data_IF_134877621127
#
_entry.id   IF_134877621127
#
_cell.length_a   1.000
_cell.length_b   1.000
_cell.length_c   1.000
_cell.angle_alpha   90.00
_cell.angle_beta   90.00
_cell.angle_gamma   90.00
#
_symmetry.space_group_name_H-M   'P 1'
#
loop_
_entity.id
_entity.type
_entity.pdbx_description
1 polymer ?
#
# COMPACT_ATOMS: atom_id res chain seq x y z
N UNK A 1 41.34 -14.13 -59.21
CA UNK A 1 41.68 -13.23 -59.40
C UNK A 1 42.21 -12.10 -58.53
N UNK A 2 42.62 -11.97 -57.81
CA UNK A 2 44.08 -10.74 -58.22
C UNK A 2 43.26 -9.54 -58.67
N UNK A 3 43.83 -8.88 -57.77
CA UNK A 3 44.87 -7.62 -58.05
C UNK A 3 45.04 -7.10 -56.49
N UNK A 4 46.17 -6.01 -56.55
CA UNK A 4 47.16 -6.17 -55.25
C UNK A 4 47.61 -3.94 -55.17
N UNK A 5 47.32 -3.45 -53.60
CA UNK A 5 48.26 -2.51 -53.63
C UNK A 5 48.27 -1.14 -53.96
N UNK A 6 48.65 0.12 -53.72
CA UNK A 6 49.34 0.37 -52.16
C UNK A 6 48.83 1.54 -51.71
N UNK A 7 49.11 1.57 -50.07
CA UNK A 7 49.40 2.66 -49.52
C UNK A 7 49.45 4.05 -49.40
N UNK A 8 48.63 4.70 -48.33
CA UNK A 8 49.25 6.00 -47.94
C UNK A 8 49.04 6.06 -46.40
N UNK A 9 50.22 6.92 -45.99
CA UNK A 9 50.42 7.05 -44.38
C UNK A 9 49.56 8.48 -44.25
N UNK A 10 48.99 8.24 -43.04
CA UNK A 10 48.71 9.66 -42.15
C UNK A 10 48.62 9.64 -40.87
N UNK A 11 49.76 10.46 -40.22
CA UNK A 11 49.47 10.72 -38.53
C UNK A 11 48.43 11.57 -38.75
N UNK A 12 47.56 10.65 -37.42
CA UNK A 12 46.58 11.79 -36.71
C UNK A 12 46.40 11.29 -35.37
N UNK A 13 47.26 12.68 -34.68
CA UNK A 13 47.23 12.20 -33.19
C UNK A 13 45.15 12.37 -32.85
N UNK A 14 44.66 11.29 -32.17
CA UNK A 14 43.35 11.43 -31.50
C UNK A 14 43.55 11.46 -29.84
N UNK A 15 43.33 12.15 -29.61
CA UNK A 15 43.15 12.43 -27.80
C UNK A 15 42.30 11.15 -27.67
N UNK A 16 43.09 10.77 -25.70
CA UNK A 16 41.55 10.52 -24.66
C UNK A 16 40.34 10.77 -24.67
N UNK A 17 39.51 10.15 -25.20
CA UNK A 17 38.04 10.73 -25.16
C UNK A 17 37.53 10.07 -23.56
N UNK A 18 37.66 11.12 -22.60
CA UNK A 18 36.72 10.91 -21.25
C UNK A 18 35.78 10.35 -21.47
N UNK A 19 34.88 9.71 -21.43
CA UNK A 19 33.33 9.83 -21.15
C UNK A 19 33.02 10.71 -20.26
N UNK A 20 32.84 11.91 -21.04
CA UNK A 20 31.70 13.09 -20.55
C UNK A 20 30.50 12.38 -20.05
N UNK A 21 30.62 12.33 -18.58
CA UNK A 21 28.93 12.71 -18.19
C UNK A 21 27.55 13.33 -19.36
N UNK A 22 26.71 12.92 -19.35
CA UNK A 22 25.64 13.85 -20.17
C UNK A 22 25.49 15.13 -18.90
N UNK A 23 25.94 16.08 -19.87
CA UNK A 23 25.63 17.51 -19.49
C UNK A 23 24.17 18.20 -19.09
N UNK A 24 23.15 17.18 -18.51
CA UNK A 24 21.69 18.02 -18.56
C UNK A 24 21.99 18.20 -17.06
N UNK A 25 22.27 19.54 -16.66
CA UNK A 25 22.03 19.74 -15.75
C UNK A 25 20.67 19.83 -14.96
N UNK A 26 20.52 19.15 -13.51
CA UNK A 26 19.21 18.98 -12.86
C UNK A 26 19.14 20.16 -12.72
N UNK A 27 17.56 20.69 -12.85
CA UNK A 27 16.99 21.54 -12.88
C UNK A 27 16.99 22.01 -11.55
N UNK A 28 17.73 22.92 -10.65
CA UNK A 28 17.55 23.58 -9.52
C UNK A 28 16.23 23.13 -9.47
N UNK A 29 15.51 22.80 -8.49
CA UNK A 29 14.25 22.45 -8.45
C UNK A 29 13.45 23.20 -7.81
N UNK A 30 14.05 24.41 -7.11
CA UNK A 30 13.66 25.87 -6.89
C UNK A 30 13.17 26.53 -7.90
N UNK A 31 13.03 26.24 -9.31
CA UNK A 31 13.19 27.03 -10.96
C UNK A 31 11.62 26.08 -11.22
N UNK A 32 10.97 24.55 -10.51
CA UNK A 32 10.24 24.16 -11.28
C UNK A 32 8.63 24.74 -10.97
N UNK A 33 7.76 24.99 -11.46
CA UNK A 33 6.42 25.57 -11.11
C UNK A 33 6.14 24.74 -9.65
N UNK A 34 6.51 23.55 -9.35
CA UNK A 34 6.64 22.79 -8.09
C UNK A 34 7.08 23.44 -7.11
N UNK A 35 8.21 23.45 -7.13
CA UNK A 35 9.52 24.13 -6.07
C UNK A 35 9.36 25.46 -5.94
N UNK A 36 8.76 26.59 -6.98
CA UNK A 36 8.10 27.61 -6.51
C UNK A 36 6.80 27.81 -6.19
N UNK A 37 6.01 26.71 -6.45
CA UNK A 37 4.46 26.61 -5.69
C UNK A 37 5.13 26.18 -3.81
N UNK A 38 5.72 25.31 -3.88
CA UNK A 38 6.64 25.06 -2.35
C UNK A 38 7.16 26.25 -1.50
N UNK A 39 8.47 27.13 -2.27
CA UNK A 39 8.77 27.75 -2.10
C UNK A 39 7.80 29.42 -1.74
N UNK A 40 7.27 29.45 -2.47
CA UNK A 40 6.15 30.12 -1.67
C UNK A 40 5.19 29.58 -0.88
N UNK A 41 4.40 28.34 -0.30
CA UNK A 41 3.75 28.09 1.01
C UNK A 41 5.38 28.59 1.99
N UNK A 42 6.19 27.84 1.90
CA UNK A 42 7.25 28.05 2.67
C UNK A 42 7.26 29.95 3.13
N UNK A 43 7.15 30.83 2.89
CA UNK A 43 7.96 32.16 2.49
C UNK A 43 6.63 32.90 3.23
N UNK A 44 5.48 32.05 3.05
CA UNK A 44 4.00 32.65 4.33
C UNK A 44 4.08 32.15 5.07
N UNK A 45 4.69 30.93 5.65
CA UNK A 45 5.12 30.68 6.98
C UNK A 45 6.21 31.22 7.79
N UNK A 46 7.05 31.52 6.77
CA UNK A 46 8.39 32.63 7.41
C UNK A 46 7.85 33.90 7.45
N UNK A 47 6.70 34.20 6.50
CA UNK A 47 5.89 35.97 7.21
C UNK A 47 5.32 36.06 8.40
N UNK A 48 4.61 34.25 8.92
CA UNK A 48 4.05 34.42 10.34
C UNK A 48 4.73 33.70 11.07
N UNK A 49 5.57 33.62 11.59
CA UNK A 49 6.64 33.78 12.46
C UNK A 49 6.96 32.31 12.64
N UNK A 50 7.11 31.32 11.51
CA UNK A 50 7.39 29.41 12.43
C UNK A 50 9.00 29.55 11.52
N UNK A 51 10.34 29.65 12.77
CA UNK A 51 11.44 28.73 12.39
C UNK A 51 11.39 27.79 12.34
N UNK A 52 12.21 26.97 10.73
CA UNK A 52 12.50 25.64 10.55
C UNK A 52 13.58 25.78 11.30
N UNK A 53 13.77 24.19 11.49
CA UNK A 53 15.03 23.77 12.99
C UNK A 53 16.52 23.49 12.45
N UNK A 54 17.21 23.20 13.33
CA UNK A 54 16.96 22.12 14.09
C UNK A 54 17.52 22.85 15.71
N UNK A 55 17.43 22.15 16.87
CA UNK A 55 17.64 22.31 18.20
C UNK A 55 18.48 23.26 18.94
N UNK A 56 17.92 24.38 19.55
CA UNK A 56 18.97 25.10 20.24
C UNK A 56 18.02 25.59 21.78
N UNK A 57 18.85 25.26 22.66
CA UNK A 57 18.69 25.74 24.19
C UNK A 57 17.51 26.43 24.61
N UNK A 58 16.91 25.93 25.38
CA UNK A 58 16.83 26.20 27.15
C UNK A 58 17.31 27.47 27.12
N UNK A 59 17.41 28.57 27.17
CA UNK A 59 17.95 29.47 27.97
C UNK A 59 17.41 30.80 26.91
N UNK A 60 16.15 31.03 27.80
CA UNK A 60 16.02 32.20 28.90
C UNK A 60 15.08 32.46 29.35
N UNK A 61 14.96 31.77 30.69
CA UNK A 61 13.39 32.11 31.51
C UNK A 61 13.73 33.00 32.70
N UNK A 62 14.06 34.21 32.15
CA UNK A 62 14.43 35.41 33.30
C UNK A 62 14.49 36.54 32.33
N UNK A 63 13.46 37.63 32.34
CA UNK A 63 13.60 38.98 32.64
C UNK A 63 12.45 39.88 32.13
N UNK A 64 12.53 40.62 33.05
CA UNK A 64 11.90 42.31 33.36
C UNK A 64 10.80 43.20 33.43
N UNK A 65 9.66 41.91 33.55
CA UNK A 65 8.41 43.65 33.25
C UNK A 65 7.51 42.69 34.20
N UNK A 66 7.40 41.16 34.49
CA UNK A 66 6.53 40.65 35.49
C UNK A 66 5.06 40.85 34.87
N UNK A 67 4.82 40.44 33.87
CA UNK A 67 3.75 40.37 32.79
C UNK A 67 3.88 38.32 32.63
N UNK A 68 2.60 37.92 32.91
CA UNK A 68 2.40 36.22 32.31
C UNK A 68 1.95 37.04 30.48
N UNK A 69 2.60 36.96 29.89
CA UNK A 69 2.65 36.72 28.30
C UNK A 69 2.14 35.49 28.57
N UNK A 70 0.91 35.13 27.83
CA UNK A 70 0.51 33.61 27.67
C UNK A 70 1.25 33.37 26.11
N UNK A 71 2.14 32.22 26.15
CA UNK A 71 2.51 31.97 25.54
C UNK A 71 2.07 32.13 24.00
N UNK A 72 2.58 32.72 23.23
CA UNK A 72 1.87 33.01 21.58
C UNK A 72 1.99 31.87 21.31
N UNK A 73 0.62 31.16 20.90
CA UNK A 73 0.47 29.38 20.88
C UNK A 73 1.35 29.68 19.03
N UNK A 74 1.09 30.91 18.07
CA UNK A 74 1.61 30.67 16.80
C UNK A 74 3.34 30.59 16.84
N UNK A 75 4.13 30.26 17.71
CA UNK A 75 5.35 30.05 18.03
C UNK A 75 5.56 28.60 18.54
N UNK A 76 4.69 27.99 18.84
CA UNK A 76 4.62 26.61 19.57
C UNK A 76 4.49 25.99 18.54
N UNK A 77 5.00 24.26 18.48
CA UNK A 77 4.75 23.71 17.11
C UNK A 77 4.66 22.10 18.31
N UNK A 78 3.88 21.13 18.76
CA UNK A 78 3.45 20.98 20.49
C UNK A 78 4.09 19.47 20.04
N UNK A 79 3.52 19.12 18.61
CA UNK A 79 3.75 17.40 18.43
C UNK A 79 5.03 17.43 17.63
N UNK A 80 5.95 18.20 16.97
CA UNK A 80 6.47 18.68 15.91
C UNK A 80 6.28 17.96 14.79
N UNK A 81 5.20 18.24 14.09
CA UNK A 81 4.95 17.69 12.68
C UNK A 81 5.13 18.91 11.44
N UNK A 82 5.63 19.91 12.17
CA UNK A 82 5.87 21.08 11.36
C UNK A 82 4.80 21.87 11.11
N UNK A 83 3.28 21.67 11.87
CA UNK A 83 2.39 22.96 12.01
C UNK A 83 2.92 23.61 13.06
N UNK A 84 2.33 25.00 13.41
CA UNK A 84 1.85 25.83 14.34
C UNK A 84 0.62 25.47 15.12
N UNK A 85 0.82 25.27 16.46
CA UNK A 85 -0.32 24.83 16.99
C UNK A 85 -1.74 26.13 17.27
N UNK A 86 -1.52 27.46 16.65
CA UNK A 86 -1.97 28.15 16.38
C UNK A 86 -2.83 28.26 14.75
N UNK A 87 -2.78 27.27 13.84
CA UNK A 87 -3.21 26.77 12.52
C UNK A 87 -3.50 25.64 12.57
N UNK A 88 -3.75 24.55 13.73
CA UNK A 88 -4.26 23.53 14.38
C UNK A 88 -5.11 23.58 14.76
N UNK A 89 -6.84 24.03 14.57
CA UNK A 89 -7.14 24.29 14.94
C UNK A 89 -8.40 23.20 16.07
N UNK A 90 -8.16 22.39 16.21
CA UNK A 90 -8.56 20.87 16.77
C UNK A 90 -10.58 21.15 15.93
N UNK A 91 -10.49 21.54 14.56
CA UNK A 91 -11.59 21.64 14.19
C UNK A 91 -12.26 20.33 13.31
N UNK A 92 -11.57 19.44 13.15
CA UNK A 92 -11.86 18.70 12.08
C UNK A 92 -12.02 19.14 10.66
N UNK A 93 -11.91 20.10 10.13
CA UNK A 93 -12.25 20.81 8.96
C UNK A 93 -11.23 21.84 8.61
N UNK A 94 -10.37 20.94 7.33
CA UNK A 94 -10.03 21.66 6.42
C UNK A 94 -9.72 23.30 5.91
N UNK A 95 -9.93 24.18 6.42
CA UNK A 95 -10.13 25.40 5.16
C UNK A 95 -8.45 25.81 4.71
N UNK A 96 -7.63 26.00 5.17
CA UNK A 96 -6.57 26.19 4.39
C UNK A 96 -5.47 26.21 5.29
N UNK A 97 -3.94 26.27 4.93
CA UNK A 97 -2.79 26.01 6.01
C UNK A 97 -2.88 27.29 7.34
N UNK A 98 -3.89 27.90 6.97
CA UNK A 98 -3.79 29.12 8.21
C UNK A 98 -5.14 28.99 9.59
N UNK A 99 -5.70 27.80 8.86
CA UNK A 99 -6.36 26.62 9.99
C UNK A 99 -7.08 25.53 9.25
N UNK A 100 -5.77 24.31 9.54
CA UNK A 100 -5.99 22.87 8.95
C UNK A 100 -6.71 21.83 9.58
N UNK A 101 -7.44 22.52 10.76
CA UNK A 101 -8.37 21.52 11.86
C UNK A 101 -7.74 20.52 12.44
N UNK A 102 -6.34 20.38 12.17
CA UNK A 102 -5.86 19.28 13.04
C UNK A 102 -5.39 19.41 14.12
N UNK A 103 -5.53 18.36 15.00
CA UNK A 103 -5.10 18.44 16.47
C UNK A 103 -3.78 18.89 16.93
N UNK A 104 -3.61 19.99 17.61
CA UNK A 104 -1.99 20.25 17.86
C UNK A 104 -1.27 19.90 18.46
N UNK A 105 -2.16 18.56 19.29
CA UNK A 105 -1.07 17.59 19.92
C UNK A 105 -1.22 15.74 19.98
N UNK A 106 -1.31 15.92 18.24
CA UNK A 106 -0.77 14.61 17.55
C UNK A 106 -0.76 15.08 16.00
N UNK A 107 0.62 14.49 15.95
CA UNK A 107 1.13 14.94 14.85
C UNK A 107 0.54 14.23 13.39
N UNK A 108 -0.51 13.39 13.75
CA UNK A 108 -0.93 12.72 12.40
C UNK A 108 -2.69 12.28 12.99
N UNK A 109 -3.05 13.57 12.88
CA UNK A 109 -4.23 13.29 12.88
C UNK A 109 -5.68 12.46 12.77
N UNK A 110 -4.92 11.42 11.39
CA UNK A 110 -6.59 10.72 11.07
C UNK A 110 -5.83 9.29 11.18
N UNK A 111 -4.47 9.56 11.59
CA UNK A 111 -3.72 7.99 12.09
C UNK A 111 -3.40 6.84 10.82
N UNK A 112 -2.95 7.77 9.55
CA UNK A 112 -2.94 6.75 8.44
C UNK A 112 -0.79 6.59 8.31
N UNK A 113 -0.03 7.41 9.08
CA UNK A 113 0.99 7.48 9.28
C UNK A 113 1.78 8.56 8.50
N UNK A 114 1.38 9.52 7.94
CA UNK A 114 1.60 10.50 7.59
C UNK A 114 1.45 11.73 8.44
N UNK A 115 2.29 12.75 8.38
CA UNK A 115 2.44 14.00 9.40
C UNK A 115 1.83 14.93 8.86
N UNK A 116 0.60 15.35 9.60
CA UNK A 116 0.14 16.62 9.41
C UNK A 116 0.31 17.66 8.33
N UNK A 117 1.75 17.76 9.13
CA UNK A 117 2.87 19.18 8.47
C UNK A 117 3.20 18.69 7.06
N UNK A 118 3.80 17.36 7.10
CA UNK A 118 3.75 16.75 5.81
C UNK A 118 2.78 16.81 4.54
N UNK A 119 1.78 16.46 4.86
CA UNK A 119 0.81 16.35 4.10
C UNK A 119 0.34 17.82 3.49
N UNK A 120 0.52 18.90 4.10
CA UNK A 120 -0.19 20.36 4.47
C UNK A 120 0.80 21.20 3.49
N UNK A 121 1.91 20.53 3.89
CA UNK A 121 3.20 21.49 3.25
C UNK A 121 4.14 20.58 2.18
N UNK A 122 4.52 19.42 2.24
CA UNK A 122 5.01 18.16 1.23
C UNK A 122 5.90 18.17 2.21
N UNK A 123 6.67 16.90 1.42
CA UNK A 123 7.25 15.82 2.31
C UNK A 123 8.71 16.91 2.67
N UNK A 124 9.74 16.80 3.40
CA UNK A 124 10.77 17.23 3.26
C UNK A 124 12.07 16.72 1.95
N UNK A 125 11.85 15.72 1.75
CA UNK A 125 12.43 14.97 0.61
C UNK A 125 12.19 15.48 -0.71
N UNK A 126 11.25 16.40 -0.79
CA UNK A 126 10.37 17.58 -2.36
C UNK A 126 9.27 16.55 -3.24
N UNK A 127 8.78 15.48 -2.25
CA UNK A 127 7.54 15.08 -2.62
C UNK A 127 6.33 15.89 -2.22
N UNK A 128 5.34 16.87 -3.27
CA UNK A 128 4.14 17.29 -3.50
C UNK A 128 3.24 16.44 -2.94
N UNK A 129 3.00 16.49 -1.80
CA UNK A 129 2.31 15.26 -0.79
C UNK A 129 0.23 16.28 -1.20
N UNK A 130 0.26 17.52 -0.71
CA UNK A 130 -0.86 18.16 -1.54
C UNK A 130 -1.12 17.99 -2.47
N UNK A 131 -0.53 18.16 -3.45
CA UNK A 131 -1.17 17.99 -4.65
C UNK A 131 -1.23 16.76 -5.30
N UNK A 132 -0.87 15.59 -4.37
CA UNK A 132 -1.01 14.39 -5.11
C UNK A 132 -2.49 14.02 -4.05
N UNK A 133 -3.18 15.12 -3.39
CA UNK A 133 -4.27 14.72 -2.67
C UNK A 133 -4.54 14.56 -1.59
N UNK A 134 -3.38 13.86 -0.87
CA UNK A 134 -3.29 13.62 0.77
C UNK A 134 -4.64 14.47 1.55
N UNK A 135 -4.33 14.10 2.61
CA UNK A 135 -5.15 15.33 3.93
C UNK A 135 -5.04 14.39 4.85
N UNK A 136 -4.75 15.70 5.90
CA UNK A 136 -4.30 15.54 7.65
C UNK A 136 -5.79 15.28 8.04
N UNK A 137 -6.68 15.09 7.83
CA UNK A 137 -8.02 14.31 7.92
C UNK A 137 -8.61 13.45 7.97
N UNK A 138 -8.05 12.78 6.78
CA UNK A 138 -8.92 11.55 6.18
C UNK A 138 -7.84 10.64 5.58
N UNK A 139 -7.13 9.26 5.95
CA UNK A 139 -6.06 8.74 6.06
C UNK A 139 -6.24 8.28 4.46
N UNK A 140 -4.90 8.15 4.15
CA UNK A 140 -4.25 7.84 2.72
C UNK A 140 -3.25 6.89 2.79
N UNK A 141 -3.09 5.96 1.26
CA UNK A 141 -2.53 5.13 1.50
C UNK A 141 -1.42 5.47 0.02
N UNK A 142 -0.17 5.46 -0.22
CA UNK A 142 0.48 5.75 -1.04
C UNK A 142 1.22 4.12 -1.57
N UNK A 143 0.65 3.91 -2.88
CA UNK A 143 1.29 2.91 -3.65
C UNK A 143 2.16 3.30 -4.96
N UNK A 144 3.52 2.81 -5.15
CA UNK A 144 3.97 2.24 -6.27
C UNK A 144 4.28 0.91 -6.70
N UNK A 145 4.11 1.42 -8.26
CA UNK A 145 3.55 -0.25 -8.95
C UNK A 145 4.68 -0.39 -9.60
N UNK A 146 5.88 -1.02 -9.99
CA UNK A 146 6.56 -1.63 -10.83
C UNK A 146 6.71 -2.64 -11.24
N UNK A 147 6.66 -2.97 -12.84
CA UNK A 147 6.31 -3.80 -13.92
C UNK A 147 7.21 -4.77 -14.59
N UNK A 148 6.91 -6.07 -14.95
CA UNK A 148 7.59 -6.58 -15.83
C UNK A 148 6.36 -6.73 -16.78
N UNK A 149 7.61 -7.10 -18.25
CA UNK A 149 7.15 -6.93 -19.61
C UNK A 149 7.70 -8.08 -20.08
N UNK A 150 7.20 -9.10 -20.60
CA UNK A 150 7.93 -9.91 -21.11
C UNK A 150 6.95 -11.18 -21.81
N UNK A 151 7.60 -12.19 -23.19
CA UNK A 151 6.88 -12.99 -23.67
C UNK A 151 7.25 -14.62 -22.72
N UNK A 152 8.05 -14.31 -21.96
CA UNK A 152 8.13 -15.69 -21.02
C UNK A 152 7.30 -16.23 -20.23
N UNK A 153 6.83 -17.49 -20.95
CA UNK A 153 5.53 -18.92 -20.28
C UNK A 153 4.64 -18.72 -21.25
N UNK A 154 3.66 -17.32 -21.72
CA UNK A 154 2.48 -16.98 -22.02
C UNK A 154 2.39 -16.42 -23.45
N UNK A 155 3.41 -16.02 -23.81
CA UNK A 155 3.81 -14.63 -24.68
C UNK A 155 3.60 -13.25 -24.11
N UNK A 156 3.62 -12.78 -25.16
CA UNK A 156 4.14 -11.24 -24.82
C UNK A 156 2.39 -10.40 -23.83
N UNK A 157 3.28 -10.23 -22.42
CA UNK A 157 1.90 -9.53 -21.81
C UNK A 157 3.00 -8.74 -21.08
N UNK A 158 2.05 -8.22 -20.06
CA UNK A 158 2.01 -7.05 -19.60
C UNK A 158 1.61 -6.99 -18.10
N UNK A 159 2.33 -7.37 -16.97
CA UNK A 159 1.89 -6.92 -15.28
C UNK A 159 1.96 -5.31 -14.57
N UNK A 160 2.21 -4.92 -16.09
CA UNK A 160 1.41 -3.33 -15.59
C UNK A 160 -0.07 -3.26 -14.83
N UNK A 161 -0.27 -2.43 -14.00
CA UNK A 161 -1.88 -2.28 -13.64
C UNK A 161 -2.59 -1.55 -14.79
N UNK A 162 -3.67 -2.25 -14.82
CA UNK A 162 -4.85 -1.08 -15.73
C UNK A 162 -5.52 -0.11 -15.27
N UNK A 163 -6.12 0.61 -15.70
CA UNK A 163 -6.59 1.76 -15.21
C UNK A 163 -8.00 1.16 -14.28
N UNK A 164 -8.22 -0.16 -14.91
CA UNK A 164 -9.65 -0.43 -14.55
C UNK A 164 -9.32 -1.13 -13.18
N UNK A 165 -7.96 -2.11 -12.93
CA UNK A 165 -7.92 -2.75 -12.01
C UNK A 165 -7.16 -1.79 -10.27
N UNK A 166 -7.16 -0.69 -11.21
CA UNK A 166 -6.24 0.71 -10.10
C UNK A 166 -8.13 1.54 -9.50
N UNK A 167 -8.83 1.89 -10.79
CA UNK A 167 -9.93 2.03 -10.10
C UNK A 167 -11.03 1.29 -9.11
N UNK A 168 -10.78 -0.17 -9.52
CA UNK A 168 -11.15 -1.22 -8.80
C UNK A 168 -10.89 -1.35 -6.97
N UNK A 169 -9.45 -0.85 -6.91
CA UNK A 169 -8.67 -1.05 -5.58
C UNK A 169 -9.28 0.21 -5.22
N UNK A 170 -9.16 1.34 -5.84
CA UNK A 170 -9.47 2.69 -4.87
C UNK A 170 -11.05 2.68 -4.47
N UNK A 171 -12.12 2.44 -5.26
CA UNK A 171 -13.47 2.50 -5.17
C UNK A 171 -13.39 1.40 -4.03
N UNK A 172 -13.02 0.10 -3.91
CA UNK A 172 -13.29 -0.58 -2.54
C UNK A 172 -12.60 -0.49 -1.18
N UNK A 173 -11.79 0.50 -1.17
CA UNK A 173 -10.95 1.44 -0.17
C UNK A 173 -11.49 2.80 -0.02
N UNK A 174 -12.37 3.57 -0.99
CA UNK A 174 -12.87 4.72 -0.37
C UNK A 174 -14.06 3.92 0.03
N UNK A 175 -14.94 3.41 -0.41
CA UNK A 175 -16.16 2.57 0.28
C UNK A 175 -15.79 2.23 1.88
N UNK A 176 -14.71 2.63 2.31
CA UNK A 176 -14.61 1.30 3.38
C UNK A 176 -14.86 1.99 4.57
N UNK A 177 -15.88 0.90 5.67
CA UNK A 177 -16.33 1.86 6.83
C UNK A 177 -15.37 2.39 7.50
N UNK A 178 -14.12 3.17 7.33
CA UNK A 178 -13.30 3.50 7.98
C UNK A 178 -13.50 5.30 8.23
N UNK A 179 -14.04 5.84 9.79
CA UNK A 179 -14.37 7.34 9.77
C UNK A 179 -13.58 7.91 10.06
N UNK A 180 -12.92 8.62 9.20
CA UNK A 180 -12.42 10.18 9.41
C UNK A 180 -12.59 11.50 10.14
N UNK A 181 -11.35 11.97 10.71
CA UNK A 181 -11.72 13.49 11.92
C UNK A 181 -12.47 14.36 10.99
N UNK A 182 -12.96 14.45 9.57
CA UNK A 182 -13.40 15.13 8.69
C UNK A 182 -14.89 14.90 8.64
N UNK A 183 -15.10 13.53 9.09
CA UNK A 183 -16.23 12.96 9.51
C UNK A 183 -17.13 12.56 7.92
N UNK A 184 -15.52 12.42 6.82
CA UNK A 184 -15.84 10.86 6.00
C UNK A 184 -15.87 9.99 6.26
N UNK A 185 -16.53 8.98 5.56
CA UNK A 185 -15.68 7.57 5.72
C UNK A 185 -14.76 6.92 4.22
N UNK A 186 -14.09 6.03 4.39
CA UNK A 186 -13.03 5.30 3.47
C UNK A 186 -11.68 5.93 3.84
N UNK A 187 -10.88 5.21 2.76
CA UNK A 187 -9.22 5.51 2.35
C UNK A 187 -9.53 5.87 1.40
N UNK A 188 -8.30 7.17 1.21
CA UNK A 188 -7.72 7.30 -0.26
C UNK A 188 -6.15 6.91 -0.82
N UNK A 189 -6.66 6.23 -2.17
CA UNK A 189 -5.44 5.53 -2.70
C UNK A 189 -4.94 6.43 -3.68
N UNK A 190 -3.74 6.93 -3.28
CA UNK A 190 -2.72 7.80 -4.37
C UNK A 190 -1.46 6.17 -4.80
N UNK A 191 -2.09 6.46 -6.17
CA UNK A 191 -1.67 4.52 -6.93
C UNK A 191 -0.80 5.66 -7.96
N UNK A 192 0.21 4.75 -8.31
CA UNK A 192 1.62 5.24 -9.16
C UNK A 192 1.63 3.91 -9.88
N UNK A 193 1.23 3.95 -10.81
CA UNK A 193 1.38 2.78 -11.90
C UNK A 193 2.08 3.55 -13.40
N UNK A 194 2.97 4.44 -13.38
CA UNK A 194 3.44 5.15 -14.28
C UNK A 194 2.55 5.84 -15.04
N UNK A 195 1.75 6.41 -14.75
CA UNK A 195 0.63 7.81 -15.19
C UNK A 195 1.81 8.76 -15.76
N UNK A 196 2.56 9.17 -15.03
CA UNK A 196 3.38 10.55 -15.02
C UNK A 196 2.57 11.53 -14.74
N UNK A 197 3.09 13.18 -15.00
CA UNK A 197 2.86 14.14 -14.16
C UNK A 197 3.00 14.52 -13.10
N UNK A 198 2.45 14.14 -11.97
CA UNK A 198 2.69 14.25 -10.63
C UNK A 198 3.13 12.88 -9.92
N UNK A 199 2.78 12.17 -10.60
CA UNK A 199 3.16 10.77 -10.47
C UNK A 199 4.49 10.40 -11.24
N UNK A 200 5.81 10.26 -10.29
CA UNK A 200 7.38 9.97 -11.05
C UNK A 200 7.64 8.94 -11.23
N UNK A 201 7.05 8.02 -10.35
CA UNK A 201 7.66 6.35 -10.26
C UNK A 201 6.90 5.28 -10.89
N UNK A 202 6.76 4.18 -10.87
CA UNK A 202 5.75 3.22 -11.62
C UNK A 202 6.25 2.98 -12.47
N UNK A 203 7.45 1.74 -12.65
CA UNK A 203 8.24 1.55 -13.96
C UNK A 203 8.36 0.27 -14.34
N UNK A 204 8.63 0.45 -15.82
CA UNK A 204 9.10 -0.65 -16.32
C UNK A 204 10.10 -1.35 -15.55
N UNK A 205 10.17 -2.66 -15.14
CA UNK A 205 11.45 -2.84 -14.76
C UNK A 205 12.18 -3.79 -16.07
N UNK A 206 13.43 -3.36 -16.68
CA UNK A 206 14.22 -3.80 -17.61
C UNK A 206 15.28 -4.69 -16.97
N UNK A 207 16.13 -5.69 -17.56
CA UNK A 207 17.55 -5.98 -17.61
C UNK A 207 17.41 -7.30 -16.81
N UNK A 208 16.50 -7.34 -15.95
CA UNK A 208 15.95 -8.80 -14.90
C UNK A 208 15.05 -9.50 -15.51
N UNK A 209 15.04 -11.36 -14.89
CA UNK A 209 14.31 -11.95 -15.20
C UNK A 209 12.88 -11.91 -14.90
N UNK A 210 11.37 -12.23 -15.23
CA UNK A 210 10.61 -11.98 -15.05
C UNK A 210 9.81 -13.02 -14.07
N UNK A 211 11.00 -13.97 -13.93
CA UNK A 211 10.73 -15.04 -12.63
C UNK A 211 11.78 -14.51 -11.87
N UNK A 212 11.28 -13.89 -10.82
CA UNK A 212 12.18 -13.83 -9.60
C UNK A 212 12.52 -15.14 -8.94
N UNK A 213 14.26 -15.00 -8.52
CA UNK A 213 14.66 -16.36 -7.53
C UNK A 213 14.14 -16.62 -6.05
N UNK A 214 13.61 -15.88 -5.70
CA UNK A 214 13.14 -15.16 -4.11
C UNK A 214 11.65 -14.71 -3.73
N UNK A 215 11.41 -14.59 -2.72
CA UNK A 215 10.65 -13.63 -2.92
C UNK A 215 11.41 -12.53 -1.74
N UNK A 216 10.98 -11.43 -1.58
CA UNK A 216 11.62 -10.17 -0.68
C UNK A 216 13.22 -10.46 -0.71
N UNK A 217 13.83 -10.59 -1.57
CA UNK A 217 15.13 -11.31 -1.53
C UNK A 217 16.30 -10.40 -1.96
N UNK A 218 17.34 -10.97 -1.96
CA UNK A 218 18.22 -9.70 -2.47
C UNK A 218 17.88 -8.97 -3.61
N UNK A 219 17.28 -10.01 -5.03
CA UNK A 219 17.36 -9.77 -6.11
C UNK A 219 15.90 -8.66 -5.93
N UNK A 220 14.86 -8.52 -5.01
CA UNK A 220 13.79 -7.86 -5.20
C UNK A 220 14.21 -6.76 -4.69
N UNK A 221 15.57 -6.37 -3.36
CA UNK A 221 16.02 -5.41 -3.05
C UNK A 221 17.07 -4.51 -3.67
N UNK A 222 17.85 -4.96 -4.19
CA UNK A 222 18.41 -4.88 -5.79
C UNK A 222 17.42 -4.21 -7.23
N UNK A 223 16.36 -4.69 -7.25
CA UNK A 223 15.68 -4.01 -8.18
C UNK A 223 14.67 -3.06 -7.93
N UNK A 224 14.21 -2.92 -6.42
CA UNK A 224 13.77 -1.85 -5.50
C UNK A 224 14.75 -0.68 -4.99
N UNK A 225 16.14 -0.55 -5.42
CA UNK A 225 16.96 0.23 -4.94
C UNK A 225 17.52 1.12 -6.35
N UNK A 226 17.43 0.25 -7.64
CA UNK A 226 17.02 0.70 -9.00
C UNK A 226 16.28 1.35 -9.42
N UNK A 227 14.84 1.21 -8.85
CA UNK A 227 13.56 1.38 -10.11
C UNK A 227 12.96 3.14 -8.67
N UNK A 228 13.21 2.45 -7.30
CA UNK A 228 12.26 3.31 -6.57
C UNK A 228 13.52 4.65 -6.27
N UNK A 229 12.75 5.80 -5.99
CA UNK A 229 12.89 6.78 -5.26
C UNK A 229 13.44 6.94 -4.26
N UNK A 230 14.82 7.09 -3.48
CA UNK A 230 14.76 7.02 -1.95
C UNK A 230 13.70 8.47 -1.41
N UNK A 231 13.53 9.51 -2.52
CA UNK A 231 12.49 10.67 -1.40
C UNK A 231 11.17 9.64 -1.07
N UNK A 232 10.82 8.46 -1.97
CA UNK A 232 9.49 8.34 -1.46
C UNK A 232 9.25 7.59 -0.12
N UNK A 233 10.84 6.82 0.40
CA UNK A 233 11.15 6.27 1.40
C UNK A 233 10.55 6.72 2.44
N UNK A 234 9.69 6.10 3.38
CA UNK A 234 8.27 6.45 4.51
C UNK A 234 7.34 6.91 3.96
N UNK A 235 6.85 6.95 2.64
CA UNK A 235 5.43 7.51 2.02
C UNK A 235 4.83 6.45 1.60
N UNK A 236 5.53 5.73 0.42
CA UNK A 236 4.76 4.71 -0.87
C UNK A 236 5.32 3.45 -0.10
N UNK A 237 4.11 2.56 -0.16
CA UNK A 237 4.09 1.05 -0.06
C UNK A 237 4.60 0.54 -1.81
N UNK A 238 5.91 0.28 -1.73
CA UNK A 238 6.38 -0.71 -2.82
C UNK A 238 6.10 -1.93 -3.21
N UNK A 239 5.28 -2.01 -4.51
CA UNK A 239 4.74 -3.20 -4.97
C UNK A 239 5.42 -3.71 -6.47
N UNK A 240 5.93 -4.65 -6.31
CA UNK A 240 6.84 -5.57 -7.74
C UNK A 240 5.66 -6.29 -8.22
N UNK A 241 5.47 -6.18 -9.62
CA UNK A 241 4.63 -7.25 -10.40
C UNK A 241 5.49 -7.90 -11.54
N UNK A 242 6.29 -9.02 -11.13
CA UNK A 242 6.49 -9.90 -11.72
C UNK A 242 5.81 -11.10 -12.27
N UNK A 243 6.22 -11.38 -13.10
CA UNK A 243 5.61 -12.75 -13.68
C UNK A 243 5.25 -13.81 -12.51
N UNK A 244 6.58 -14.17 -12.10
CA UNK A 244 6.95 -15.18 -10.57
C UNK A 244 7.59 -15.10 -10.02
N UNK A 245 7.44 -15.58 -8.91
CA UNK A 245 9.06 -15.24 -8.11
C UNK A 245 9.57 -16.50 -7.51
N UNK A 246 10.25 -16.83 -6.33
CA UNK A 246 10.29 -18.32 -5.83
C UNK A 246 10.92 -19.40 -6.76
N UNK A 247 11.83 -18.81 -7.92
CA UNK A 247 12.06 -19.71 -9.11
C UNK A 247 10.96 -20.15 -9.61
N UNK A 248 9.83 -19.74 -10.03
CA UNK A 248 8.75 -20.05 -10.73
C UNK A 248 7.31 -20.55 -9.76
N UNK A 249 7.44 -19.92 -8.65
CA UNK A 249 5.91 -20.23 -7.53
C UNK A 249 4.23 -19.95 -8.47
N UNK A 250 3.75 -20.90 -8.12
CA UNK A 250 2.37 -20.34 -8.55
C UNK A 250 1.53 -19.70 -7.69
N UNK A 251 2.02 -19.22 -6.36
CA UNK A 251 1.86 -18.00 -5.54
C UNK A 251 0.84 -17.13 -6.35
N UNK A 252 0.30 -16.09 -6.26
CA UNK A 252 -0.34 -14.38 -6.57
C UNK A 252 0.43 -13.84 -5.90
N UNK A 253 1.21 -14.02 -4.60
CA UNK A 253 1.93 -12.74 -3.92
C UNK A 253 2.50 -13.15 -2.88
N UNK A 254 3.26 -11.83 -2.35
CA UNK A 254 3.82 -11.99 -1.29
C UNK A 254 4.46 -10.67 -0.46
N UNK A 255 4.47 -10.33 0.83
CA UNK A 255 4.27 -9.18 1.56
C UNK A 255 4.13 -9.25 2.62
N UNK A 256 5.14 -8.65 3.29
CA UNK A 256 5.13 -8.02 5.22
C UNK A 256 4.29 -7.85 5.17
N UNK A 257 4.25 -8.18 7.06
CA UNK A 257 2.85 -8.15 7.75
C UNK A 257 3.51 -6.94 8.69
N UNK A 258 2.60 -5.98 8.41
CA UNK A 258 3.14 -4.50 8.65
C UNK A 258 4.11 -3.61 8.02
N UNK A 259 4.35 -3.63 6.69
CA UNK A 259 5.72 -3.44 5.91
C UNK A 259 4.93 -2.70 4.81
N UNK A 260 5.95 -2.35 4.08
CA UNK A 260 6.05 -1.49 3.12
C UNK A 260 6.06 -2.14 1.47
N UNK A 261 6.92 -3.30 1.66
CA UNK A 261 7.07 -4.04 0.32
C UNK A 261 6.48 -5.28 -0.04
N UNK A 262 5.63 -5.18 -0.63
CA UNK A 262 4.91 -6.45 -1.89
C UNK A 262 5.18 -6.71 -2.93
N UNK A 263 5.14 -8.17 -3.44
CA UNK A 263 4.87 -9.41 -4.82
C UNK A 263 3.78 -9.02 -4.97
N UNK A 264 2.98 -9.02 -6.16
CA UNK A 264 2.24 -9.26 -7.31
C UNK A 264 2.55 -10.12 -8.06
N UNK A 265 2.45 -11.42 -8.21
CA UNK A 265 2.76 -12.35 -9.58
C UNK A 265 1.67 -13.34 -9.96
N UNK A 266 0.89 -12.59 -10.99
CA UNK A 266 -0.42 -13.00 -11.86
C UNK A 266 0.24 -13.97 -12.85
N UNK A 267 1.07 -14.45 -12.89
CA UNK A 267 1.41 -15.63 -14.31
C UNK A 267 1.25 -14.90 -15.19
N UNK A 268 0.57 -15.82 -15.96
CA UNK A 268 -0.03 -15.88 -17.16
C UNK A 268 -1.34 -14.82 -17.47
N UNK A 269 -2.02 -14.71 -16.33
CA UNK A 269 -2.98 -14.23 -16.51
C UNK A 269 -3.42 -13.05 -16.08
N UNK A 270 -4.26 -12.29 -16.94
CA UNK A 270 -3.78 -10.84 -17.16
C UNK A 270 -5.52 -10.73 -17.16
N UNK A 271 -6.26 -10.49 -16.04
CA UNK A 271 -7.38 -10.40 -15.46
C UNK A 271 -7.27 -9.12 -14.08
N UNK A 272 -8.30 -8.31 -14.54
CA UNK A 272 -8.71 -6.82 -13.91
C UNK A 272 -9.28 -7.01 -12.27
N UNK A 273 -10.24 -8.18 -12.05
CA UNK A 273 -10.44 -8.55 -11.21
C UNK A 273 -9.25 -9.41 -10.29
N UNK A 274 -8.64 -10.48 -10.86
CA UNK A 274 -7.58 -10.80 -10.31
C UNK A 274 -6.45 -10.50 -9.77
N UNK A 275 -5.91 -8.99 -10.29
CA UNK A 275 -4.73 -7.91 -9.93
C UNK A 275 -5.60 -7.00 -8.90
N UNK A 276 -6.82 -6.67 -9.05
CA UNK A 276 -7.43 -5.35 -7.92
C UNK A 276 -7.60 -6.57 -6.67
N UNK A 277 -8.03 -7.62 -6.48
CA UNK A 277 -8.09 -8.70 -5.50
C UNK A 277 -6.99 -9.31 -4.75
N UNK A 278 -5.97 -9.40 -5.84
CA UNK A 278 -4.28 -9.95 -5.28
C UNK A 278 -3.57 -8.31 -4.66
N UNK A 279 -3.60 -7.36 -5.10
CA UNK A 279 -2.91 -6.16 -4.65
C UNK A 279 -3.82 -5.83 -3.05
N UNK A 280 -5.58 -5.49 -3.50
CA UNK A 280 -5.83 -5.31 -2.18
C UNK A 280 -5.18 -6.94 -0.93
N UNK A 281 -5.47 -7.80 -1.21
CA UNK A 281 -5.03 -8.59 -0.37
C UNK A 281 -3.25 -8.60 -0.07
N UNK A 282 -2.23 -8.21 -1.03
CA UNK A 282 -0.97 -7.97 -0.55
C UNK A 282 -0.95 -6.80 0.41
N UNK A 283 -1.96 -5.40 0.45
CA UNK A 283 -2.13 -4.73 1.23
C UNK A 283 -2.50 -4.75 2.32
N UNK A 284 -3.74 -5.32 2.49
CA UNK A 284 -4.36 -6.04 3.73
C UNK A 284 -2.93 -6.72 4.91
N UNK A 285 -2.09 -7.55 4.20
CA UNK A 285 -0.62 -7.97 4.76
C UNK A 285 0.10 -6.20 4.98
N UNK A 286 -0.02 -5.80 4.12
CA UNK A 286 0.63 -4.84 4.68
C UNK A 286 0.28 -3.61 5.91
N UNK A 287 -0.94 -3.83 5.95
CA UNK A 287 -1.65 -3.29 6.56
C UNK A 287 -1.99 -4.46 8.29
N UNK A 288 -1.32 -5.15 7.98
CA UNK A 288 -1.45 -5.73 9.37
C UNK A 288 -2.18 -7.49 9.60
N UNK A 289 -3.32 -7.51 8.32
CA UNK A 289 -4.29 -8.56 8.82
C UNK A 289 -3.27 -9.94 8.00
N UNK A 290 -4.09 -10.96 8.23
CA UNK A 290 -3.57 -12.81 8.08
C UNK A 290 -4.42 -12.82 7.43
N UNK A 291 -4.32 -14.18 6.86
CA UNK A 291 -5.77 -14.83 6.16
C UNK A 291 -6.87 -14.99 6.70
N UNK A 292 -6.95 -15.02 8.16
CA UNK A 292 -7.70 -15.69 9.50
C UNK A 292 -8.26 -14.05 9.97
N UNK A 293 -7.78 -12.92 9.38
CA UNK A 293 -7.82 -11.51 10.33
C UNK A 293 -6.77 -11.40 10.78
N UNK A 294 -6.60 -11.56 11.77
CA UNK A 294 -5.89 -11.72 13.38
C UNK A 294 -5.25 -13.34 13.44
N UNK A 295 -5.12 -13.84 12.11
CA UNK A 295 -4.86 -15.12 12.67
C UNK A 295 -4.68 -15.82 11.38
N UNK A 296 -3.54 -17.18 11.09
CA UNK A 296 -3.25 -17.55 9.94
C UNK A 296 -4.01 -18.70 9.24
N UNK A 297 -5.46 -18.83 10.32
CA UNK A 297 -6.16 -20.04 10.00
C UNK A 297 -7.23 -19.39 8.51
N UNK A 298 -6.86 -20.15 7.68
CA UNK A 298 -7.89 -19.82 6.43
C UNK A 298 -8.60 -20.77 6.18
N UNK A 299 -9.09 -20.15 4.89
CA UNK A 299 -10.86 -20.76 4.15
C UNK A 299 -12.29 -20.74 5.13
N UNK A 300 -11.56 -20.29 6.44
CA UNK A 300 -13.28 -20.00 7.21
C UNK A 300 -14.32 -19.28 6.45
N UNK A 301 -15.60 -20.15 6.43
CA UNK A 301 -16.51 -19.67 5.48
C UNK A 301 -16.90 -18.16 6.14
N UNK A 302 -16.88 -18.06 7.31
CA UNK A 302 -17.67 -17.29 8.12
C UNK A 302 -16.51 -15.48 8.02
N UNK A 303 -15.46 -15.96 7.43
CA UNK A 303 -14.38 -14.94 7.61
C UNK A 303 -14.03 -14.98 6.18
N UNK A 304 -15.74 -13.43 6.26
CA UNK A 304 -16.00 -13.06 4.60
C UNK A 304 -14.76 -11.93 3.93
N UNK A 305 -13.80 -11.85 3.70
CA UNK A 305 -12.48 -11.40 3.22
C UNK A 305 -11.82 -11.35 1.96
N UNK A 306 -11.41 -10.69 1.67
CA UNK A 306 -10.28 -10.92 0.60
C UNK A 306 -9.06 -11.16 0.60
N UNK A 307 -8.63 -11.07 2.35
CA UNK A 307 -7.67 -11.70 2.74
C UNK A 307 -7.69 -13.48 3.16
N UNK A 308 -9.07 -14.08 2.82
CA UNK A 308 -9.16 -15.08 3.02
C UNK A 308 -9.41 -15.76 1.49
N UNK A 309 -8.56 -17.25 1.34
CA UNK A 309 -8.33 -17.49 -0.18
C UNK A 309 -9.42 -18.22 -0.72
N UNK A 310 -10.46 -18.28 -0.03
CA UNK A 310 -12.06 -18.79 -0.20
C UNK A 310 -12.18 -17.76 -1.18
N UNK A 311 -12.35 -16.59 -0.64
CA UNK A 311 -12.34 -15.13 -1.04
C UNK A 311 -11.80 -14.57 -2.32
N UNK A 312 -10.26 -14.36 -1.97
CA UNK A 312 -9.36 -13.55 -3.04
C UNK A 312 -9.67 -13.70 -4.46
N UNK A 313 -9.66 -14.90 -4.89
CA UNK A 313 -10.36 -14.78 -6.60
C UNK A 313 -11.80 -14.79 -6.76
N UNK A 314 -12.69 -15.69 -6.15
CA UNK A 314 -14.19 -15.83 -6.43
C UNK A 314 -14.62 -14.05 -6.23
N UNK A 315 -14.45 -13.56 -5.18
CA UNK A 315 -14.40 -11.98 -4.28
C UNK A 315 -15.83 -12.69 -3.29
N UNK A 316 -16.52 -11.60 -2.73
CA UNK A 316 -17.48 -11.67 -1.76
C UNK A 316 -18.05 -12.40 -1.23
N UNK A 317 -18.37 -13.48 -0.46
CA UNK A 317 -19.98 -13.85 -0.06
C UNK A 317 -21.11 -12.61 0.10
N UNK A 318 -22.00 -12.38 -0.68
CA UNK A 318 -23.22 -11.09 -0.52
C UNK A 318 -24.73 -12.10 -0.01
N UNK A 319 -24.74 -13.17 -0.71
CA UNK A 319 -26.14 -13.98 -0.20
C UNK A 319 -25.85 -14.87 0.93
N UNK A 320 -25.07 -15.19 1.58
CA UNK A 320 -24.49 -15.60 2.86
C UNK A 320 -24.37 -17.59 2.21
N UNK A 321 -24.50 -17.72 1.09
CA UNK A 321 -24.55 -19.58 0.82
C UNK A 321 -23.02 -19.59 1.18
N UNK A 322 -22.13 -18.86 1.91
CA UNK A 322 -20.53 -19.32 2.32
C UNK A 322 -19.79 -19.44 0.83
N UNK A 323 -20.62 -19.22 0.00
CA UNK A 323 -19.26 -19.28 -1.40
C UNK A 323 -19.08 -17.47 -1.82
N UNK A 324 -18.25 -17.68 -2.67
CA UNK A 324 -17.59 -15.80 -2.93
C UNK A 324 -17.97 -15.97 -4.11
N UNK A 325 -18.90 -14.70 -4.67
CA UNK A 325 -19.63 -14.61 -5.62
C UNK A 325 -18.33 -13.18 -6.84
N UNK A 326 -18.81 -13.00 -7.63
CA UNK A 326 -17.90 -12.05 -8.42
C UNK A 326 -18.46 -10.49 -8.23
N UNK A 327 -19.34 -10.39 -7.77
CA UNK A 327 -20.12 -9.17 -6.83
C UNK A 327 -19.46 -8.87 -6.14
N UNK A 328 -19.00 -7.12 -6.16
CA UNK A 328 -17.97 -7.07 -4.79
C UNK A 328 -16.89 -7.58 -4.24
N UNK A 329 -16.03 -7.12 -4.10
CA UNK A 329 -14.22 -6.93 -3.53
C UNK A 329 -14.60 -5.77 -2.21
N UNK A 330 -14.39 -6.62 -0.91
CA UNK A 330 -14.11 -6.16 0.22
C UNK A 330 -13.49 -6.71 1.57
N UNK A 331 -13.04 -6.13 2.66
CA UNK A 331 -12.50 -6.86 3.69
C UNK A 331 -13.73 -7.25 4.67
N UNK A 332 -13.29 -8.42 5.70
CA UNK A 332 -14.64 -8.13 6.60
C UNK A 332 -14.64 -7.55 7.70
N UNK A 333 -16.09 -7.42 7.77
CA UNK A 333 -16.23 -6.08 8.87
C UNK A 333 -16.80 -7.06 10.25
N UNK A 334 -16.65 -8.16 10.38
CA UNK A 334 -16.60 -8.91 11.53
C UNK A 334 -18.38 -9.15 11.87
N UNK A 335 -18.95 -9.22 11.03
CA UNK A 335 -20.81 -9.92 11.38
C UNK A 335 -20.82 -10.92 11.04
N UNK A 336 -19.91 -12.00 10.47
CA UNK A 336 -21.13 -13.32 10.18
C UNK A 336 -20.68 -13.91 11.97
N UNK A 337 -21.33 -14.80 11.73
CA UNK A 337 -21.54 -16.24 13.36
C UNK A 337 -20.00 -16.87 13.75
N UNK A 338 -20.17 -16.85 14.99
CA UNK A 338 -18.70 -17.76 15.08
C UNK A 338 -19.50 -19.32 14.78
N UNK A 339 -18.84 -20.11 14.36
CA UNK A 339 -19.01 -21.48 13.74
C UNK A 339 -18.10 -22.73 14.78
N UNK A 340 -19.12 -23.27 15.29
CA UNK A 340 -18.23 -24.56 16.44
C UNK A 340 -18.22 -25.60 15.32
N UNK A 341 -17.46 -26.22 14.25
CA UNK A 341 -16.65 -27.16 13.95
C UNK A 341 -17.46 -28.48 14.65
N UNK A 342 -17.77 -28.44 16.02
CA UNK A 342 -17.96 -30.22 16.94
C UNK A 342 -19.64 -29.64 16.77
N UNK A 343 -20.19 -28.49 16.81
CA UNK A 343 -21.29 -28.54 16.90
C UNK A 343 -22.43 -27.59 15.97
N UNK A 344 -22.07 -27.39 14.44
CA UNK A 344 -22.30 -26.62 13.28
C UNK A 344 -24.57 -27.11 13.36
N UNK A 345 -24.47 -25.73 12.97
CA UNK A 345 -26.01 -25.34 12.71
C UNK A 345 -25.86 -25.33 10.97
N UNK A 346 -26.78 -26.13 10.61
CA UNK A 346 -27.10 -25.83 8.79
C UNK A 346 -27.79 -24.93 8.73
N UNK A 347 -28.95 -24.90 9.66
CA UNK A 347 -29.91 -23.70 9.46
C UNK A 347 -29.59 -22.78 9.46
N UNK A 348 -28.94 -22.40 10.28
CA UNK A 348 -28.26 -20.87 10.91
C UNK A 348 -27.06 -20.51 9.87
N UNK A 349 -26.58 -21.19 9.16
CA UNK A 349 -25.34 -21.00 8.20
C UNK A 349 -24.54 -19.45 8.30
N UNK A 350 -23.74 -18.77 7.48
CA UNK A 350 -22.56 -18.37 8.12
C UNK A 350 -23.50 -17.17 8.39
N UNK A 351 -24.45 -16.39 8.25
CA UNK A 351 -25.14 -15.52 8.84
C UNK A 351 -26.36 -15.48 9.87
N UNK A 352 -26.15 -16.89 10.75
CA UNK A 352 -27.41 -17.06 11.72
C UNK A 352 -28.88 -16.99 11.08
N UNK A 353 -29.25 -17.55 10.13
CA UNK A 353 -30.64 -16.67 9.28
C UNK A 353 -30.51 -17.59 7.49
N UNK A 354 -29.20 -17.57 7.08
CA UNK A 354 -29.47 -18.31 5.59
C UNK A 354 -28.90 -19.85 5.51
N UNK A 355 -29.80 -20.74 5.29
CA UNK A 355 -29.16 -22.15 5.58
C UNK A 355 -27.86 -22.58 5.11
N UNK A 356 -27.19 -23.13 5.03
CA UNK A 356 -25.98 -23.99 4.10
C UNK A 356 -25.54 -25.26 4.60
N UNK A 357 -26.23 -26.13 3.32
CA UNK A 357 -25.58 -27.64 3.92
C UNK A 357 -24.19 -27.84 3.85
N UNK A 358 -23.70 -27.77 4.46
CA UNK A 358 -22.20 -27.97 4.96
C UNK A 358 -21.66 -29.72 4.31
N UNK A 359 -22.36 -30.46 4.95
CA UNK A 359 -22.17 -31.54 4.31
C UNK A 359 -22.53 -32.39 3.22
N UNK A 360 -23.34 -31.83 2.77
CA UNK A 360 -23.94 -32.09 1.14
C UNK A 360 -24.68 -33.14 0.90
N UNK A 361 -25.26 -33.76 1.63
CA UNK A 361 -26.36 -34.50 2.10
C UNK A 361 -27.94 -34.16 1.57
N UNK A 362 -27.85 -33.09 1.65
CA UNK A 362 -29.57 -32.35 0.90
C UNK A 362 -30.37 -32.52 2.25
N UNK A 363 -30.09 -32.68 3.42
CA UNK A 363 -30.80 -32.30 4.44
C UNK A 363 -30.01 -31.23 5.02
N UNK A 364 -31.04 -30.50 6.34
CA UNK A 364 -30.22 -29.58 6.94
C UNK A 364 -30.13 -30.07 8.36
N UNK A 365 -28.97 -30.14 8.90
CA UNK A 365 -29.03 -30.46 10.74
C UNK A 365 -28.76 -29.51 11.38
N UNK A 366 -28.72 -29.43 12.38
CA UNK A 366 -29.12 -28.68 13.91
C UNK A 366 -27.78 -28.68 14.66
N UNK A 367 -27.78 -29.98 13.85
CA UNK A 367 -26.32 -30.30 15.24
C UNK A 367 -25.39 -31.32 14.11
N UNK A 368 -24.14 -30.82 13.69
CA UNK A 368 -23.71 -31.81 12.49
C UNK A 368 -21.83 -31.29 13.32
N UNK A 369 -20.95 -31.62 13.41
CA UNK A 369 -19.94 -32.41 12.84
C UNK A 369 -19.35 -32.15 11.78
N UNK A 370 -18.47 -30.99 11.25
CA UNK A 370 -17.96 -31.05 10.35
C UNK A 370 -17.03 -30.09 9.88
N UNK A 371 -15.57 -30.89 9.44
CA UNK A 371 -14.47 -29.73 9.30
C UNK A 371 -14.59 -29.03 8.04
N UNK A 372 -15.33 -27.50 8.50
CA UNK A 372 -15.36 -26.54 7.29
C UNK A 372 -14.66 -25.61 6.43
N UNK A 373 -12.79 -25.67 7.12
CA UNK A 373 -11.48 -24.92 6.55
C UNK A 373 -11.06 -26.79 6.92
N UNK A 374 -10.93 -27.57 5.86
CA UNK A 374 -9.69 -28.87 5.94
C UNK A 374 -8.26 -28.48 5.50
N UNK A 375 -8.46 -27.54 4.40
CA UNK A 375 -6.86 -27.07 3.96
C UNK A 375 -6.57 -25.56 4.60
N UNK A 376 -7.25 -25.02 5.41
CA UNK A 376 -7.02 -23.51 6.17
C UNK A 376 -5.74 -23.32 7.18
N UNK A 377 -5.18 -24.81 8.01
CA UNK A 377 -3.95 -24.80 8.51
C UNK A 377 -4.04 -24.09 9.89
N UNK A 378 -5.40 -24.80 10.44
CA UNK A 378 -6.29 -23.91 11.67
C UNK A 378 -5.54 -25.20 12.69
N UNK A 379 -5.29 -24.77 14.11
CA UNK A 379 -4.80 -25.26 15.11
C UNK A 379 -5.13 -26.73 15.20
N UNK A 380 -6.14 -27.42 14.63
CA UNK A 380 -6.66 -28.69 14.64
C UNK A 380 -7.96 -29.37 13.90
N UNK A 381 -8.36 -30.26 13.94
CA UNK A 381 -9.97 -30.42 13.42
C UNK A 381 -11.05 -30.28 14.24
N UNK A 382 -11.97 -29.40 13.94
CA UNK A 382 -13.15 -29.73 14.28
C UNK A 382 -12.54 -27.84 15.42
N UNK A 383 -12.53 -27.14 15.01
CA UNK A 383 -12.01 -25.69 15.76
C UNK A 383 -13.32 -24.31 15.57
N UNK A 384 -13.01 -23.75 16.47
CA UNK A 384 -13.84 -22.66 16.29
C UNK A 384 -13.40 -21.03 15.53
N UNK A 385 -14.36 -21.35 14.32
CA UNK A 385 -14.22 -20.23 13.19
C UNK A 385 -14.79 -19.01 13.42
N UNK A 386 -13.59 -17.87 13.50
CA UNK A 386 -14.11 -16.76 13.74
C UNK A 386 -14.26 -15.68 12.95
N UNK A 387 -15.34 -14.88 12.69
CA UNK A 387 -15.23 -13.87 11.64
C UNK A 387 -14.37 -12.56 12.42
N UNK A 388 -13.91 -11.79 11.51
CA UNK A 388 -12.89 -10.38 12.22
C UNK A 388 -13.54 -9.18 11.24
N UNK A 389 -13.32 -7.90 12.24
CA UNK A 389 -13.65 -6.95 11.64
C UNK A 389 -12.43 -6.44 11.25
N UNK A 390 -12.11 -6.54 9.52
CA UNK A 390 -10.67 -5.75 9.26
C UNK A 390 -10.20 -4.64 8.82
N UNK A 391 -11.05 -3.61 8.91
CA UNK A 391 -11.43 -2.25 8.56
C UNK A 391 -11.25 -1.46 9.90
N UNK A 392 -11.59 -2.00 10.46
CA UNK A 392 -11.44 -1.32 12.31
C UNK A 392 -9.86 -1.83 13.00
N UNK A 393 -9.21 -3.07 11.95
CA UNK A 393 -7.89 -3.25 13.22
C UNK A 393 -6.63 -3.08 11.77
N UNK A 394 -6.66 -2.27 10.84
CA UNK A 394 -5.79 -1.86 9.66
C UNK A 394 -4.73 -1.33 10.87
N UNK A 395 -3.48 -2.02 10.58
CA UNK A 395 -2.39 -0.72 10.71
C UNK A 395 -1.47 -0.04 9.98
N UNK A 396 -1.15 0.66 10.35
CA UNK A 396 -0.82 2.13 9.57
C UNK A 396 0.88 1.73 9.71
N UNK A 397 1.14 1.43 10.83
CA UNK A 397 2.89 1.66 11.45
C UNK A 397 4.08 0.92 10.51
N UNK A 398 3.45 0.32 9.46
CA UNK A 398 4.35 -0.11 8.63
C UNK A 398 5.77 0.79 7.61
N UNK A 399 5.42 1.91 7.46
CA UNK A 399 5.82 2.80 6.86
C UNK A 399 7.24 3.77 7.80
N UNK A 400 7.21 3.15 9.04
CA UNK A 400 8.31 3.83 9.97
C UNK A 400 9.92 3.44 9.54
N UNK A 401 10.40 2.59 8.50
CA UNK A 401 11.06 2.98 7.88
C UNK A 401 11.97 3.77 7.31
N UNK A 402 11.73 5.01 7.50
CA UNK A 402 12.39 6.43 6.83
C UNK A 402 13.88 5.93 6.42
N UNK A 403 14.55 5.58 7.15
CA UNK A 403 16.12 5.01 6.99
C UNK A 403 16.64 4.09 5.97
N UNK A 404 15.43 3.32 5.15
CA UNK A 404 15.40 2.36 4.47
C UNK A 404 16.30 1.14 4.76
N UNK A 405 16.94 1.01 6.18
CA UNK A 405 17.39 -0.11 7.22
C UNK A 405 16.82 -1.00 7.83
N UNK A 406 16.10 -2.32 6.98
CA UNK A 406 15.34 -2.92 7.52
C UNK A 406 14.12 -3.21 7.77
N UNK A 407 13.62 -4.19 6.87
CA UNK A 407 12.48 -5.48 7.74
C UNK A 407 11.78 -4.69 8.59
N UNK A 408 10.91 -4.12 8.77
CA UNK A 408 9.81 -3.68 9.80
C UNK A 408 8.78 -5.03 9.82
N UNK A 409 9.16 -6.35 9.18
CA UNK A 409 8.87 -7.51 9.62
C UNK A 409 8.72 -8.02 10.94
N UNK A 410 7.23 -7.69 11.35
CA UNK A 410 6.66 -8.78 11.81
C UNK A 410 6.70 -10.29 11.73
N UNK A 411 6.06 -10.53 10.46
CA UNK A 411 6.27 -11.86 10.25
C UNK A 411 6.18 -11.69 8.00
N UNK A 412 6.56 -12.43 7.44
CA UNK A 412 6.58 -12.70 5.72
C UNK A 412 5.45 -13.70 5.71
N UNK A 413 4.70 -13.37 4.91
CA UNK A 413 3.27 -14.74 4.20
C UNK A 413 3.87 -14.51 2.94
N UNK A 414 3.61 -16.23 2.25
CA UNK A 414 3.60 -16.24 1.00
C UNK A 414 2.00 -16.73 0.73
N UNK A 415 1.54 -16.29 -0.67
CA UNK A 415 0.38 -16.17 -0.97
C UNK A 415 -0.10 -17.33 -1.76
N UNK A 416 0.28 -18.78 -1.06
CA UNK A 416 0.34 -20.13 -1.97
C UNK A 416 -1.25 -20.18 -2.83
N UNK A 417 -2.18 -19.23 -2.92
CA UNK A 417 -3.09 -19.09 -3.48
C UNK A 417 -3.17 -18.82 -5.34
N UNK A 418 -3.00 -19.73 -5.87
CA UNK A 418 -2.71 -19.48 -7.62
C UNK A 418 -4.22 -19.20 -8.39
N UNK A 419 -3.89 -18.09 -9.02
CA UNK A 419 -5.70 -17.76 -9.86
C UNK A 419 -5.83 -19.54 -10.62
N UNK A 420 -7.30 -19.44 -10.37
CA UNK A 420 -7.68 -20.76 -11.36
C UNK A 420 -7.43 -20.97 -12.20
N UNK A 421 -6.86 -22.10 -12.63
CA UNK A 421 -6.34 -22.31 -14.16
C UNK A 421 -7.36 -21.95 -15.20
N UNK A 422 -6.32 -21.13 -15.93
CA UNK A 422 -6.86 -20.84 -17.16
C UNK A 422 -7.58 -22.10 -18.42
N UNK A 423 -8.58 -23.09 -18.12
CA UNK A 423 -9.23 -23.80 -18.86
C UNK A 423 -10.99 -23.90 -18.52
N UNK A 424 -11.56 -23.91 -19.30
CA UNK A 424 -12.78 -24.51 -20.45
C UNK A 424 -13.87 -24.72 -18.74
N UNK A 425 -14.99 -23.83 -19.28
CA UNK A 425 -16.44 -23.28 -19.40
C UNK A 425 -16.48 -24.70 -17.80
N UNK A 426 -17.11 -24.47 -17.09
CA UNK A 426 -17.81 -25.21 -16.17
C UNK A 426 -19.49 -26.16 -16.44
N UNK A 427 -19.25 -27.46 -16.20
CA UNK A 427 -20.05 -28.44 -16.48
C UNK A 427 -21.34 -28.10 -15.50
#
# INVERSE_FOLDING_TARGET
MSQRNPMLLGLGLVVLGLCTAPTGSAADWQQTEAGRAFLQRQSILRSQGQPVGPSKALTDRVFSDGGFESPNPCLEDRDSDGLADCVETLTGHFIDISDTGTDPDNPDSDSDGLLDGEEVLGSETGLDLPAMGVSPLRRDILLEYDWFESDYSCGPHSQRPTVAAIERLADMFASAPVQNPDGSFGIHLVQDYGQGGLYQGGNRIDGYHPVLPGALDATFYEIKQANFDPARLGYFRYVMLPHQYNGGSFSSGYAEVVGDDAIVALQCFNNDDYLARTMAHELGHLLGLLHGGFEWCNHKPNYNSLMNYRYQFAGIDHDCDAQGDPLGDDFSIGARVLLNESELSETAGVCGAQPVDWNGDGTLDEQLEYDLNPTGGCSGTFSMLHDFDDWTNLTFAGLADRTGALKSVQSEVGCAGAPPSPTHKAR
#
